data_IF_262509644235
#
_entry.id   IF_262509644235
#
_cell.length_a   1.000
_cell.length_b   1.000
_cell.length_c   1.000
_cell.angle_alpha   90.00
_cell.angle_beta   90.00
_cell.angle_gamma   90.00
#
_symmetry.space_group_name_H-M   'P 1'
#
loop_
_entity.id
_entity.type
_entity.pdbx_description
1 polymer ?
#
# COMPACT_ATOMS: atom_id res chain seq x y z
N UNK A 1 -10.32 19.34 -10.79
CA UNK A 1 -9.51 18.92 -10.21
C UNK A 1 -9.20 17.34 -10.64
N UNK A 2 -8.08 16.83 -11.12
CA UNK A 2 -8.02 15.65 -11.59
C UNK A 2 -8.84 14.23 -10.23
N UNK A 3 -8.73 13.31 -10.91
CA UNK A 3 -9.18 12.35 -9.37
C UNK A 3 -8.14 11.98 -8.87
N UNK A 4 -6.99 12.14 -9.03
CA UNK A 4 -6.05 11.74 -7.97
C UNK A 4 -5.33 12.93 -7.45
N UNK A 5 -5.66 14.06 -7.64
CA UNK A 5 -5.76 15.29 -6.79
C UNK A 5 -6.99 15.60 -5.70
N UNK A 6 -7.89 14.96 -6.28
CA UNK A 6 -9.30 14.72 -5.39
C UNK A 6 -8.88 13.73 -4.64
N UNK A 7 -7.90 12.50 -4.49
CA UNK A 7 -7.68 11.24 -3.84
C UNK A 7 -6.60 12.15 -2.78
N UNK A 8 -5.34 12.67 -2.73
CA UNK A 8 -4.58 13.21 -2.48
C UNK A 8 -4.99 14.41 -1.24
N UNK A 9 -6.04 14.85 -1.68
CA UNK A 9 -7.00 15.81 -0.80
C UNK A 9 -7.79 15.08 0.15
N UNK A 10 -8.26 14.28 -0.22
CA UNK A 10 -8.85 13.19 0.64
C UNK A 10 -8.48 12.13 1.55
N UNK A 11 -7.20 11.62 1.15
CA UNK A 11 -6.16 11.37 2.17
C UNK A 11 -5.28 12.13 3.18
N UNK A 12 -4.93 13.49 2.31
CA UNK A 12 -4.70 14.28 3.22
C UNK A 12 -5.39 14.85 4.53
N UNK A 13 -6.61 14.76 4.35
CA UNK A 13 -7.49 15.10 5.05
C UNK A 13 -8.08 14.12 5.98
N UNK A 14 -7.67 12.84 5.75
CA UNK A 14 -8.06 11.68 6.68
C UNK A 14 -6.54 11.28 7.31
N UNK A 15 -5.52 11.38 6.80
CA UNK A 15 -4.31 11.28 7.35
C UNK A 15 -3.49 12.07 7.89
N UNK A 16 -4.03 12.36 9.68
CA UNK A 16 -4.21 13.31 10.83
C UNK A 16 -4.06 12.57 11.92
N UNK A 17 -3.22 12.89 12.89
CA UNK A 17 -2.56 14.64 13.06
C UNK A 17 -0.97 14.08 12.20
N UNK A 18 -0.72 15.26 11.39
CA UNK A 18 0.34 15.14 10.66
C UNK A 18 0.97 16.46 10.99
N UNK A 19 2.98 16.31 10.95
CA UNK A 19 3.64 17.56 10.94
C UNK A 19 3.82 18.14 9.74
N UNK A 20 4.11 17.67 8.80
CA UNK A 20 3.00 18.98 7.86
C UNK A 20 2.08 19.29 7.56
N UNK A 21 2.08 20.38 7.05
CA UNK A 21 0.86 21.29 6.95
C UNK A 21 -0.03 21.04 5.65
N UNK A 22 -1.20 20.91 5.20
CA UNK A 22 -2.11 20.02 4.69
C UNK A 22 -2.11 20.31 3.22
N UNK A 23 -1.12 21.16 3.24
CA UNK A 23 -0.53 22.22 1.44
C UNK A 23 0.49 21.04 1.64
N UNK A 24 1.50 21.06 2.24
CA UNK A 24 2.76 20.12 2.25
C UNK A 24 2.61 18.39 2.18
N UNK A 25 1.16 18.28 3.30
CA UNK A 25 0.72 16.90 2.86
C UNK A 25 0.17 16.92 1.13
N UNK A 26 -0.66 17.80 0.76
CA UNK A 26 -1.06 17.00 -0.34
C UNK A 26 0.36 17.25 -1.49
N UNK A 27 1.50 17.67 -1.35
CA UNK A 27 2.09 18.23 -1.87
C UNK A 27 3.03 16.74 -2.45
N UNK A 28 2.92 16.24 -1.07
CA UNK A 28 3.97 14.84 -0.62
C UNK A 28 2.72 13.86 -1.60
N UNK A 29 1.84 13.33 -1.47
CA UNK A 29 0.98 12.57 -2.12
C UNK A 29 0.90 13.08 -3.39
N UNK A 30 0.77 13.90 -3.84
CA UNK A 30 1.02 14.02 -5.39
C UNK A 30 2.14 14.06 -5.99
N UNK A 31 3.59 14.24 -4.92
CA UNK A 31 4.96 13.05 -5.71
C UNK A 31 4.73 11.88 -5.71
N UNK A 32 3.81 11.25 -5.12
CA UNK A 32 3.90 9.62 -5.16
C UNK A 32 2.89 9.17 -6.43
N UNK A 33 2.01 10.51 -6.99
CA UNK A 33 1.07 10.21 -8.09
C UNK A 33 1.89 10.33 -8.92
N UNK A 34 2.80 11.72 -9.21
CA UNK A 34 3.96 11.45 -10.15
C UNK A 34 4.43 10.23 -10.60
N UNK A 35 5.14 9.61 -9.37
CA UNK A 35 6.56 8.49 -9.36
C UNK A 35 5.81 7.56 -10.02
N UNK A 36 4.58 7.29 -9.54
CA UNK A 36 3.96 5.90 -10.17
C UNK A 36 3.16 5.76 -11.46
N UNK A 37 3.09 7.14 -12.35
CA UNK A 37 2.55 6.86 -13.85
C UNK A 37 2.78 5.93 -14.70
N UNK A 38 3.73 5.49 -14.54
CA UNK A 38 4.64 4.18 -15.30
C UNK A 38 3.95 3.25 -14.78
N UNK A 39 3.47 2.69 -13.74
CA UNK A 39 3.13 1.82 -13.18
C UNK A 39 1.83 1.73 -12.78
N UNK A 40 1.05 2.97 -13.54
CA UNK A 40 -0.68 2.78 -13.17
C UNK A 40 -0.88 1.77 -13.96
N UNK A 41 -2.50 0.99 -13.21
CA UNK A 41 -2.56 0.03 -13.73
C UNK A 41 -2.30 -1.78 -13.09
N UNK A 42 -0.94 -1.39 -13.20
CA UNK A 42 -0.28 -2.74 -12.71
C UNK A 42 -0.77 -3.22 -11.34
N UNK A 43 -0.62 -4.80 -10.76
CA UNK A 43 -1.01 -5.09 -9.80
C UNK A 43 -0.08 -5.59 -9.00
N UNK A 44 -0.25 -5.65 -7.53
CA UNK A 44 0.48 -5.48 -6.65
C UNK A 44 0.02 -6.33 -5.21
N UNK A 45 0.33 -7.65 -5.80
CA UNK A 45 0.37 -8.57 -4.36
C UNK A 45 1.13 -8.37 -2.97
N UNK A 46 0.78 -8.44 -1.95
CA UNK A 46 0.99 -8.38 -0.88
C UNK A 46 0.64 -9.02 0.26
N UNK A 47 1.34 -9.85 1.61
CA UNK A 47 1.02 -10.31 2.25
C UNK A 47 1.88 -9.81 3.86
N UNK A 48 0.97 -9.94 4.74
CA UNK A 48 1.65 -9.37 6.27
C UNK A 48 0.56 -10.43 7.15
N UNK A 49 1.34 -10.44 8.17
CA UNK A 49 0.71 -11.30 9.45
C UNK A 49 -0.53 -10.85 10.14
N UNK A 50 -0.98 -11.30 10.79
CA UNK A 50 -2.34 -10.85 11.52
C UNK A 50 -2.34 -10.00 13.08
N UNK A 51 -1.39 -8.53 12.88
CA UNK A 51 -1.38 -7.66 13.81
C UNK A 51 -2.29 -6.72 13.71
N UNK A 52 -2.64 -5.47 14.77
CA UNK A 52 -3.03 -4.67 13.88
C UNK A 52 -2.56 -3.61 13.24
N UNK A 53 -1.72 -3.23 13.27
CA UNK A 53 -1.03 -2.49 12.06
C UNK A 53 -1.26 -2.95 11.11
N UNK A 54 -1.01 -3.56 10.44
CA UNK A 54 -1.10 -4.48 9.02
C UNK A 54 -2.55 -4.25 8.70
N UNK A 55 -3.42 -5.12 9.95
CA UNK A 55 -5.26 -4.85 9.58
C UNK A 55 -5.72 -3.48 8.98
N UNK A 56 -4.88 -2.61 9.87
CA UNK A 56 -4.82 -1.16 9.75
C UNK A 56 -4.19 -0.62 7.89
N UNK A 57 -3.17 -0.75 7.48
CA UNK A 57 -2.29 -0.87 6.32
C UNK A 57 -3.44 -1.53 5.50
N UNK A 58 -3.97 -2.85 5.55
CA UNK A 58 -4.60 -3.32 4.34
C UNK A 58 -6.17 -2.24 4.58
N UNK A 59 -6.38 -2.22 5.38
CA UNK A 59 -8.08 -0.93 4.90
C UNK A 59 -8.11 0.31 4.93
N UNK A 60 -6.91 0.73 5.01
CA UNK A 60 -6.14 2.17 4.35
C UNK A 60 -5.75 2.49 4.14
N UNK A 61 -4.11 1.82 4.42
CA UNK A 61 -2.95 2.47 3.13
C UNK A 61 -3.05 1.75 1.84
N UNK A 62 -2.97 0.56 1.12
CA UNK A 62 -3.35 0.11 0.50
C UNK A 62 -4.07 0.72 -1.12
N UNK A 63 -5.80 1.19 -0.25
CA UNK A 63 -6.59 1.72 -0.74
C UNK A 63 -5.71 3.47 -1.28
N UNK A 64 -5.61 3.81 0.15
CA UNK A 64 -4.67 4.78 -0.21
C UNK A 64 -3.64 5.12 -1.60
N UNK A 65 -3.11 4.38 -1.10
CA UNK A 65 -1.98 4.24 -1.96
C UNK A 65 -2.66 3.96 -3.84
N UNK A 66 -3.67 3.15 -3.84
CA UNK A 66 -3.85 2.50 -5.23
C UNK A 66 -5.01 3.76 -5.56
N UNK A 67 -5.78 4.68 -4.77
CA UNK A 67 -6.40 5.84 -5.42
C UNK A 67 -5.16 7.04 -5.66
N UNK A 68 -4.13 6.93 -5.23
CA UNK A 68 -3.62 8.16 -5.22
C UNK A 68 -2.34 7.57 -6.82
N UNK A 69 -2.32 6.48 -6.77
CA UNK A 69 -1.26 5.98 -7.30
C UNK A 69 -1.63 5.56 -8.57
N UNK A 70 -2.96 4.47 -8.75
CA UNK A 70 -3.25 4.33 -9.78
C UNK A 70 -2.67 2.56 -9.92
N UNK A 71 -2.02 2.33 -8.89
CA UNK A 71 -1.36 0.60 -9.03
C UNK A 71 -2.33 -0.11 -7.87
N UNK A 72 -3.02 -1.32 -8.48
CA UNK A 72 -3.98 -1.59 -7.77
C UNK A 72 -2.94 -2.98 -6.64
N UNK A 73 -3.19 -2.07 -5.60
CA UNK A 73 -2.43 -2.96 -4.43
C UNK A 73 -3.64 -3.82 -3.96
N UNK A 74 -3.47 -5.19 -3.60
CA UNK A 74 -3.81 -6.36 -2.68
C UNK A 74 -3.23 -6.35 -1.45
N UNK A 75 -3.59 -6.27 -0.35
CA UNK A 75 -3.12 -6.55 0.61
C UNK A 75 -3.68 -7.35 1.65
N UNK A 76 -2.84 -9.02 1.59
CA UNK A 76 -3.70 -9.84 1.88
C UNK A 76 -2.96 -10.31 3.70
N UNK A 77 -3.65 -10.63 4.70
CA UNK A 77 -3.91 -10.83 5.94
C UNK A 77 -3.48 -12.31 6.72
N UNK A 78 -2.45 -12.84 6.96
CA UNK A 78 -2.62 -14.28 7.18
C UNK A 78 -2.26 -14.43 8.55
N UNK A 79 -1.86 -15.63 9.17
CA UNK A 79 -1.10 -16.04 10.56
C UNK A 79 0.39 -16.21 9.91
N UNK A 80 1.17 -15.36 11.29
CA UNK A 80 2.74 -15.60 11.35
C UNK A 80 3.44 -16.77 10.27
N UNK A 81 3.01 -17.50 11.03
CA UNK A 81 3.13 -19.11 10.36
C UNK A 81 3.13 -19.49 9.21
N UNK A 82 1.96 -19.36 8.50
CA UNK A 82 1.87 -19.35 7.08
C UNK A 82 2.28 -18.47 6.19
N UNK A 83 2.45 -16.74 6.96
CA UNK A 83 3.54 -15.95 6.21
C UNK A 83 4.61 -16.60 5.85
N UNK A 84 5.22 -17.13 7.00
CA UNK A 84 7.29 -17.59 7.03
C UNK A 84 6.99 -19.10 6.25
N UNK A 85 6.12 -19.66 6.31
CA UNK A 85 6.12 -20.98 5.71
C UNK A 85 5.56 -20.72 3.59
N UNK A 86 5.36 -19.51 3.20
CA UNK A 86 4.94 -19.44 2.04
C UNK A 86 5.59 -18.82 1.64
N UNK A 87 6.69 -17.93 2.64
CA UNK A 87 7.97 -17.03 2.26
C UNK A 87 8.85 -18.09 1.75
N UNK A 88 9.20 -19.28 2.69
CA UNK A 88 10.45 -20.14 2.65
C UNK A 88 9.51 -21.34 1.23
N UNK A 89 8.62 -21.20 1.00
CA UNK A 89 7.47 -22.41 -0.53
C UNK A 89 8.39 -21.13 -1.65
N UNK A 90 8.31 -19.74 -1.61
CA UNK A 90 8.39 -19.32 -2.54
C UNK A 90 10.36 -19.16 -2.87
N UNK A 91 11.08 -19.33 -2.03
CA UNK A 91 12.68 -19.30 -2.15
C UNK A 91 12.93 -20.43 -2.60
N UNK A 92 12.70 -22.12 -1.82
CA UNK A 92 12.23 -22.80 -2.02
C UNK A 92 12.31 -23.49 -3.97
N UNK A 93 10.92 -22.68 -3.58
CA UNK A 93 10.41 -22.97 -5.57
C UNK A 93 10.90 -22.26 -6.33
N UNK A 94 11.15 -21.32 -6.48
CA UNK A 94 11.65 -20.07 -7.11
C UNK A 94 10.73 -19.28 -8.25
N UNK A 95 9.19 -19.70 -7.87
CA UNK A 95 8.03 -19.57 -7.92
C UNK A 95 7.15 -18.08 -7.33
N UNK A 96 7.30 -17.18 -7.39
CA UNK A 96 6.58 -16.05 -7.09
C UNK A 96 4.95 -16.47 -6.57
N UNK A 97 4.82 -15.81 -5.21
CA UNK A 97 3.40 -16.16 -4.84
C UNK A 97 2.90 -14.58 -4.69
N UNK A 98 3.92 -13.65 -3.70
CA UNK A 98 3.48 -12.58 -3.31
C UNK A 98 4.69 -11.69 -3.71
N UNK A 99 4.33 -10.51 -4.14
CA UNK A 99 5.39 -9.30 -4.56
C UNK A 99 5.94 -9.04 -3.58
N UNK A 100 5.44 -8.72 -2.16
CA UNK A 100 6.08 -8.27 -1.13
C UNK A 100 5.21 -9.35 0.40
N UNK A 101 6.62 -9.83 0.88
CA UNK A 101 6.44 -10.11 2.67
C UNK A 101 6.10 -9.22 3.54
N UNK A 102 5.54 -8.67 5.10
CA UNK A 102 5.38 -7.45 5.67
C UNK A 102 5.60 -8.69 7.22
N UNK A 103 5.95 -8.35 8.00
CA UNK A 103 6.20 -9.28 9.32
C UNK A 103 6.78 -8.23 9.98
N UNK A 104 6.67 -8.39 11.55
CA UNK A 104 6.90 -7.00 12.97
C UNK A 104 8.02 -6.81 13.27
#
# INVERSE_FOLDING_TARGET
>A
MNEREQAAVKWAMKLQPSVFTLKEQIDELMWFAQNAEGLRGQNVESVAETIKTHKWESSTLAPAFSEITGIDVTHNIIGEGSLVEKLQTQLASGRSVYDIYVND
#
